data_IF_020069224459
#
_entry.id   IF_020069224459
#
_cell.length_a   1.000
_cell.length_b   1.000
_cell.length_c   1.000
_cell.angle_alpha   90.00
_cell.angle_beta   90.00
_cell.angle_gamma   90.00
#
_symmetry.space_group_name_H-M   'P 1'
#
loop_
_entity.id
_entity.type
_entity.pdbx_description
1 polymer ?
#
# COMPACT_ATOMS: atom_id res chain seq x y z
N UNK A 1 -7.81 -22.20 -36.86
CA UNK A 1 -6.35 -21.61 -35.22
C UNK A 1 -6.63 -22.10 -34.29
N UNK A 2 -5.47 -22.55 -34.12
CA UNK A 2 -4.82 -23.85 -32.83
C UNK A 2 -5.13 -23.22 -31.59
N UNK A 3 -5.41 -24.16 -30.87
CA UNK A 3 -5.87 -24.10 -29.42
C UNK A 3 -5.01 -23.37 -28.65
N UNK A 4 -3.38 -23.62 -29.17
CA UNK A 4 -2.35 -23.17 -28.28
C UNK A 4 -1.83 -21.88 -28.94
N UNK A 5 -2.42 -21.56 -30.46
CA UNK A 5 -2.14 -20.05 -30.63
C UNK A 5 -2.94 -18.82 -29.62
N UNK A 6 -4.51 -19.60 -29.38
CA UNK A 6 -5.57 -18.35 -28.72
C UNK A 6 -4.90 -18.26 -27.29
N UNK A 7 -4.47 -19.39 -26.45
CA UNK A 7 -4.33 -19.91 -25.60
C UNK A 7 -3.35 -18.33 -25.19
N UNK A 8 -2.18 -18.91 -25.79
CA UNK A 8 -1.50 -17.62 -26.17
C UNK A 8 -1.01 -16.02 -26.13
N UNK A 9 -2.67 -15.81 -27.19
CA UNK A 9 -2.50 -14.41 -27.32
C UNK A 9 -3.64 -14.24 -26.33
N UNK A 10 -4.17 -15.35 -25.21
CA UNK A 10 -5.17 -14.78 -24.21
C UNK A 10 -4.24 -14.16 -23.17
N UNK A 11 -3.10 -14.93 -23.06
CA UNK A 11 -1.80 -15.00 -22.10
C UNK A 11 -1.14 -13.48 -21.98
N UNK A 12 -0.50 -13.14 -23.32
CA UNK A 12 -0.20 -11.65 -23.68
C UNK A 12 -1.22 -10.54 -23.47
N UNK A 13 -2.52 -10.85 -23.81
CA UNK A 13 -3.21 -9.63 -23.51
C UNK A 13 -3.77 -9.75 -22.26
N UNK A 14 -3.93 -10.96 -20.96
CA UNK A 14 -3.59 -10.61 -20.02
C UNK A 14 -3.14 -9.93 -19.44
N UNK A 15 -1.52 -10.48 -19.87
CA UNK A 15 -0.13 -9.59 -19.36
C UNK A 15 -0.14 -8.14 -19.01
N UNK A 16 -0.87 -7.57 -20.66
CA UNK A 16 -0.66 -6.11 -20.97
C UNK A 16 -1.52 -5.43 -20.38
N UNK A 17 -2.50 -6.07 -20.32
CA UNK A 17 -3.34 -5.41 -19.09
C UNK A 17 -3.37 -5.24 -17.76
N UNK A 18 -2.41 -6.44 -17.00
CA UNK A 18 -1.77 -6.42 -15.98
C UNK A 18 -0.75 -5.17 -15.75
N UNK A 19 0.13 -4.93 -16.63
CA UNK A 19 0.54 -3.95 -16.73
C UNK A 19 0.05 -2.64 -17.05
N UNK A 20 -0.24 -2.22 -17.72
CA UNK A 20 -1.33 -1.04 -18.08
C UNK A 20 -2.26 -0.89 -16.40
N UNK A 21 -2.68 -1.82 -15.97
CA UNK A 21 -2.83 -1.13 -14.49
C UNK A 21 -2.30 -1.14 -13.56
N UNK A 22 -0.95 -1.82 -13.98
CA UNK A 22 -0.02 -1.52 -12.36
C UNK A 22 0.51 0.06 -12.98
N UNK A 23 0.56 0.55 -13.90
CA UNK A 23 1.69 1.79 -14.21
C UNK A 23 0.35 3.18 -14.20
N UNK A 24 -0.91 2.51 -14.58
CA UNK A 24 -1.88 3.61 -14.75
C UNK A 24 -2.45 3.80 -13.39
N UNK A 25 -2.42 2.71 -12.23
CA UNK A 25 -3.10 2.23 -11.19
C UNK A 25 -2.61 4.47 -10.04
N UNK A 26 -3.61 5.24 -10.11
CA UNK A 26 -2.90 6.21 -9.46
C UNK A 26 -2.56 5.92 -7.81
N UNK A 27 -1.10 6.44 -8.10
CA UNK A 27 -0.81 6.11 -6.52
C UNK A 27 -1.64 7.00 -5.56
N UNK A 28 -1.92 6.38 -4.43
CA UNK A 28 -3.19 7.10 -3.50
C UNK A 28 -2.38 7.42 -2.35
N UNK A 29 -1.19 7.33 -2.17
CA UNK A 29 0.12 7.75 -1.23
C UNK A 29 0.89 7.99 -1.82
N UNK A 30 1.98 9.47 -1.56
CA UNK A 30 2.88 9.89 -2.03
C UNK A 30 4.02 8.53 -1.71
N UNK A 31 5.31 9.39 -2.87
CA UNK A 31 6.45 8.53 -2.35
C UNK A 31 6.83 8.22 -1.17
N UNK A 32 7.86 7.32 -0.88
CA UNK A 32 8.00 6.52 0.62
C UNK A 32 8.80 7.85 1.54
N UNK A 33 9.68 8.63 1.06
CA UNK A 33 10.15 9.76 1.41
C UNK A 33 9.01 10.66 2.28
N UNK A 34 8.92 11.05 0.73
CA UNK A 34 7.66 12.38 1.18
C UNK A 34 6.46 11.50 2.63
N UNK A 35 6.42 10.38 2.46
CA UNK A 35 5.42 9.82 3.10
C UNK A 35 6.20 10.11 4.84
N UNK A 36 7.14 9.43 5.05
CA UNK A 36 7.87 9.40 6.07
C UNK A 36 8.39 11.20 6.75
N UNK A 37 8.12 12.02 5.71
CA UNK A 37 8.47 12.99 6.45
C UNK A 37 7.01 13.81 6.96
N UNK A 38 5.59 13.52 6.21
CA UNK A 38 4.65 13.80 6.77
C UNK A 38 4.11 12.87 7.68
N UNK A 39 4.74 11.80 7.61
CA UNK A 39 4.15 10.63 9.26
C UNK A 39 4.80 11.17 10.55
N UNK A 40 6.09 11.43 10.02
CA UNK A 40 6.70 12.22 11.60
C UNK A 40 6.14 13.79 11.72
N UNK A 41 5.53 14.06 11.05
CA UNK A 41 5.53 15.56 11.33
C UNK A 41 3.75 15.10 12.09
N UNK A 42 3.05 14.18 11.53
CA UNK A 42 1.97 13.84 12.30
C UNK A 42 1.66 13.30 13.42
N UNK A 43 2.44 12.34 13.94
CA UNK A 43 3.09 11.40 14.57
C UNK A 43 3.54 12.68 15.87
N UNK A 44 4.54 13.90 15.49
CA UNK A 44 4.68 14.43 16.77
C UNK A 44 4.03 15.56 17.08
N UNK A 45 2.84 15.43 15.95
CA UNK A 45 1.45 16.93 16.55
C UNK A 45 0.32 16.23 16.83
N UNK A 46 0.20 14.85 16.49
CA UNK A 46 -0.89 14.47 17.29
C UNK A 46 -0.67 13.84 18.33
N UNK A 47 -1.68 13.93 19.14
CA UNK A 47 -1.71 13.05 20.78
C UNK A 47 -2.19 11.96 20.78
N UNK A 48 -2.93 11.56 19.51
CA UNK A 48 -3.08 9.86 19.43
C UNK A 48 -3.22 9.85 18.04
N UNK A 49 -2.10 9.52 17.36
CA UNK A 49 -1.94 8.87 15.95
C UNK A 49 -2.21 7.86 15.23
N UNK A 50 -2.45 6.68 16.10
CA UNK A 50 -3.37 5.90 15.86
C UNK A 50 -4.41 5.44 15.33
N UNK A 51 -5.38 6.69 16.10
CA UNK A 51 -6.94 6.97 15.96
C UNK A 51 -6.95 7.42 14.39
N UNK A 52 -6.10 8.48 14.35
CA UNK A 52 -6.06 9.22 13.16
C UNK A 52 -5.80 8.83 11.68
N UNK A 53 -5.04 7.56 11.91
CA UNK A 53 -5.05 6.68 11.26
C UNK A 53 -5.89 5.71 10.71
N UNK A 54 -5.97 5.09 11.66
CA UNK A 54 -6.63 3.96 11.74
C UNK A 54 -7.82 3.99 11.76
N UNK A 55 -8.82 5.29 11.81
CA UNK A 55 -9.89 5.23 11.39
C UNK A 55 -10.79 5.08 10.27
N UNK A 56 -9.87 5.99 9.00
CA UNK A 56 -9.83 5.46 7.81
C UNK A 56 -9.49 4.33 7.10
N UNK A 57 -8.24 3.81 7.99
CA UNK A 57 -7.41 2.62 7.58
C UNK A 57 -8.21 1.30 7.79
N UNK A 58 -8.57 1.31 9.22
CA UNK A 58 -9.23 0.23 9.52
C UNK A 58 -10.78 -0.39 8.66
N UNK A 59 -11.64 1.17 8.78
CA UNK A 59 -12.78 0.96 7.85
C UNK A 59 -12.59 0.52 6.76
N UNK A 60 -11.90 0.74 6.14
CA UNK A 60 -11.51 0.40 4.65
C UNK A 60 -10.66 -0.73 3.91
N UNK A 61 -9.78 -1.50 4.86
CA UNK A 61 -9.09 -2.17 4.55
C UNK A 61 -8.21 -3.34 5.77
N UNK A 62 -9.57 -2.95 7.34
CA UNK A 62 -9.16 -3.77 8.26
C UNK A 62 -7.86 -3.95 9.08
N UNK A 63 -7.34 -2.94 8.57
CA UNK A 63 -5.91 -2.48 9.21
C UNK A 63 -5.55 -2.64 10.60
N UNK A 64 -4.67 -2.71 11.57
CA UNK A 64 -4.83 -2.78 13.11
C UNK A 64 -3.29 -2.42 13.13
N UNK A 65 -2.77 -1.80 14.66
CA UNK A 65 -1.60 -1.40 14.27
C UNK A 65 -0.38 -2.52 14.06
N UNK A 66 -0.90 -3.65 14.59
CA UNK A 66 -0.05 -4.90 14.40
C UNK A 66 0.62 -5.13 12.62
N UNK A 67 -0.52 -4.88 11.81
CA UNK A 67 -0.60 -5.49 10.25
C UNK A 67 -0.27 -4.20 9.67
N UNK A 68 -0.34 -3.00 10.13
CA UNK A 68 -0.10 -1.61 9.08
C UNK A 68 0.97 -0.76 9.94
N UNK A 69 1.24 -1.00 11.17
CA UNK A 69 1.97 0.37 11.80
C UNK A 69 3.27 -0.21 12.21
N UNK A 70 3.23 -2.02 12.64
CA UNK A 70 4.40 -2.67 13.20
C UNK A 70 4.54 -3.62 11.88
N UNK A 71 4.48 -3.48 10.76
CA UNK A 71 4.71 -3.88 9.30
C UNK A 71 6.08 -2.82 9.21
N UNK A 72 6.11 -1.93 9.15
CA UNK A 72 6.82 -1.26 8.51
C UNK A 72 8.06 -0.73 9.86
N UNK A 73 7.46 -0.33 10.99
CA UNK A 73 8.31 -0.33 11.99
C UNK A 73 9.38 -1.57 12.24
N UNK A 74 8.94 -2.60 11.91
CA UNK A 74 9.89 -3.43 11.96
C UNK A 74 10.74 -3.94 10.86
N UNK A 75 10.36 -3.29 9.69
CA UNK A 75 10.91 -3.78 8.90
C UNK A 75 12.14 -2.38 8.49
N UNK A 76 12.02 -1.53 9.21
CA UNK A 76 13.25 -0.19 9.49
C UNK A 76 13.66 -0.09 10.94
N UNK A 77 13.57 -1.15 11.51
CA UNK A 77 13.98 -1.55 12.99
C UNK A 77 13.96 -0.24 14.08
N UNK A 78 12.77 0.43 13.94
CA UNK A 78 12.22 1.46 15.47
C UNK A 78 10.89 0.61 16.15
N UNK A 79 11.06 1.35 17.03
CA UNK A 79 10.14 0.60 18.47
C UNK A 79 8.86 0.47 17.94
N UNK A 80 8.13 -0.66 18.48
CA UNK A 80 6.65 -1.12 17.50
C UNK A 80 5.95 -0.09 18.31
N UNK A 81 4.93 0.36 17.88
CA UNK A 81 3.44 1.16 17.87
C UNK A 81 2.77 0.18 19.06
N UNK A 82 2.01 0.28 20.15
CA UNK A 82 1.94 -0.42 21.39
C UNK A 82 0.37 -0.04 21.51
#
# INVERSE_FOLDING_TARGET
MNKRVFISIALVVALLLVIYFSVTAKRIHPPKEEWLVKHKEVVARNQNPDKFCLDCHYKKFGHTKENFCNKCHKESGVRPVK
#
